data_IF_737454907418
#
_entry.id   IF_737454907418
#
_cell.length_a   1.000
_cell.length_b   1.000
_cell.length_c   1.000
_cell.angle_alpha   90.00
_cell.angle_beta   90.00
_cell.angle_gamma   90.00
#
_symmetry.space_group_name_H-M   'P 1'
#
loop_
_entity.id
_entity.type
_entity.pdbx_description
1 polymer ?
#
# COMPACT_ATOMS: atom_id res chain seq x y z
N UNK A 1 -2.58 9.38 -7.79
CA UNK A 1 -2.92 10.70 -8.22
C UNK A 1 -2.44 10.79 -9.33
N UNK A 2 -2.65 12.15 -9.78
CA UNK A 2 -1.75 12.70 -11.09
C UNK A 2 -0.25 13.47 -10.06
N UNK A 3 -0.67 13.78 -8.65
CA UNK A 3 0.67 14.58 -8.41
C UNK A 3 1.35 13.05 -7.63
N UNK A 4 1.47 11.71 -7.47
CA UNK A 4 2.13 10.67 -7.39
C UNK A 4 1.76 10.44 -6.09
N UNK A 5 0.79 10.40 -5.36
CA UNK A 5 -0.03 10.20 -4.27
C UNK A 5 -0.57 8.76 -4.37
N UNK A 6 -0.33 8.17 -3.32
CA UNK A 6 -0.88 6.64 -3.27
C UNK A 6 -2.78 7.42 -2.96
N UNK A 7 -3.97 6.85 -3.25
CA UNK A 7 -4.90 6.65 -3.34
C UNK A 7 -5.53 5.97 -3.02
N UNK A 8 -6.77 5.65 -2.37
CA UNK A 8 -7.55 3.95 -3.23
C UNK A 8 -7.21 3.30 -2.50
N UNK A 9 -6.31 3.05 -1.09
CA UNK A 9 -5.57 1.54 -0.69
C UNK A 9 -7.09 0.86 -0.01
N UNK A 10 -6.99 -0.48 -0.65
CA UNK A 10 -7.66 -1.00 0.01
C UNK A 10 -7.01 -3.18 0.32
N UNK A 11 -7.36 -3.64 1.50
CA UNK A 11 -6.36 -4.79 1.66
C UNK A 11 -7.45 -5.56 0.38
N UNK A 12 -6.90 -6.67 -0.15
CA UNK A 12 -7.64 -7.71 -0.92
C UNK A 12 -7.37 -9.18 -0.18
N UNK A 13 -6.22 -9.25 0.75
CA UNK A 13 -6.19 -10.12 1.51
C UNK A 13 -5.06 -9.97 2.45
N UNK A 14 -5.35 -10.30 4.12
CA UNK A 14 -4.11 -10.86 4.61
C UNK A 14 -3.89 -12.03 5.35
N UNK A 15 -2.67 -12.26 5.93
CA UNK A 15 -2.05 -13.67 6.74
C UNK A 15 -1.78 -12.97 7.94
N UNK A 16 -1.57 -13.60 9.14
CA UNK A 16 -3.24 -13.59 9.57
C UNK A 16 -3.96 -12.52 9.56
N UNK A 17 -5.21 -12.77 9.12
CA UNK A 17 -6.41 -11.50 9.23
C UNK A 17 -6.15 -10.47 10.50
N UNK A 18 -6.49 -9.23 10.74
CA UNK A 18 -6.90 -8.74 11.62
C UNK A 18 -5.18 -8.28 11.98
N UNK A 19 -4.04 -8.15 11.87
CA UNK A 19 -2.69 -7.87 12.24
C UNK A 19 -2.42 -7.05 11.56
N UNK A 20 -2.10 -7.19 10.58
CA UNK A 20 -1.25 -6.01 9.52
C UNK A 20 -2.00 -5.25 8.72
N UNK A 21 -3.16 -5.33 8.30
CA UNK A 21 -4.09 -4.59 7.48
C UNK A 21 -4.03 -2.98 7.61
N UNK A 22 -4.36 -2.59 8.97
CA UNK A 22 -3.84 -1.33 9.03
C UNK A 22 -2.66 -0.82 9.18
N UNK A 23 -1.64 -1.88 9.48
CA UNK A 23 0.10 -1.28 9.56
C UNK A 23 0.27 -1.27 7.47
N UNK A 24 -0.25 -2.14 6.90
CA UNK A 24 0.07 -1.99 5.38
C UNK A 24 -0.51 -1.25 4.97
N UNK A 25 -1.69 -0.53 5.16
CA UNK A 25 -2.09 0.60 4.30
C UNK A 25 -1.68 1.71 4.66
N UNK A 26 -1.26 2.03 6.22
CA UNK A 26 -0.56 3.69 6.61
C UNK A 26 0.53 3.43 6.03
N UNK A 27 1.62 2.28 6.06
CA UNK A 27 2.79 2.10 5.08
C UNK A 27 3.05 2.24 3.65
N UNK A 28 2.07 2.18 2.71
CA UNK A 28 1.77 2.08 1.39
C UNK A 28 1.35 3.47 1.06
N UNK A 29 0.25 4.35 2.10
CA UNK A 29 -0.14 5.43 2.02
C UNK A 29 0.98 6.60 1.84
N UNK A 30 2.00 6.36 2.28
CA UNK A 30 3.09 7.26 2.42
C UNK A 30 4.22 7.31 1.56
N UNK A 31 3.74 6.28 0.23
CA UNK A 31 4.57 5.83 -1.10
C UNK A 31 4.46 7.17 -2.08
N UNK A 32 5.70 7.26 -2.67
CA UNK A 32 5.65 8.49 -3.36
C UNK A 32 5.85 8.05 -4.78
N UNK A 33 5.52 8.46 -5.95
CA UNK A 33 4.98 7.99 -7.63
C UNK A 33 5.84 9.18 -8.00
N UNK A 34 6.34 9.12 -9.24
CA UNK A 34 6.53 9.55 -10.29
C UNK A 34 5.16 10.79 -10.75
N UNK A 35 5.18 12.00 -11.06
CA UNK A 35 3.83 12.66 -11.41
C UNK A 35 3.54 11.76 -12.96
N UNK A 36 2.07 11.57 -13.22
CA UNK A 36 1.68 10.69 -13.99
C UNK A 36 0.17 11.46 -14.33
N UNK A 37 0.67 11.68 -15.90
CA UNK A 37 -1.03 12.18 -16.36
C UNK A 37 -2.48 11.66 -16.09
N UNK A 38 -2.31 10.42 -15.84
CA UNK A 38 -3.19 9.95 -15.59
C UNK A 38 -2.90 8.33 -14.25
N UNK A 39 -3.91 8.59 -12.97
CA UNK A 39 -3.92 7.40 -12.20
C UNK A 39 -3.72 6.09 -12.32
N UNK A 40 -2.59 4.92 -12.06
CA UNK A 40 -2.73 3.54 -12.34
C UNK A 40 -3.18 3.33 -11.39
N UNK A 41 -3.75 1.81 -11.39
CA UNK A 41 -3.67 0.91 -10.40
C UNK A 41 -2.92 0.09 -9.77
N UNK A 42 -2.67 -0.83 -8.82
CA UNK A 42 -1.64 -1.41 -8.47
C UNK A 42 -2.02 -2.48 -7.57
N UNK A 43 -1.38 -4.04 -7.59
CA UNK A 43 -1.94 -4.70 -6.57
C UNK A 43 0.20 -4.90 -6.19
N UNK A 44 0.03 -4.61 -4.66
CA UNK A 44 1.32 -5.25 -4.32
C UNK A 44 1.12 -6.46 -2.98
N UNK A 45 2.44 -6.72 -2.70
CA UNK A 45 1.86 -7.38 -1.61
C UNK A 45 3.15 -7.06 -0.49
N UNK A 46 3.09 -6.78 0.85
CA UNK A 46 3.54 -5.96 2.05
C UNK A 46 3.96 -7.09 2.73
N UNK A 47 5.54 -7.82 2.79
CA UNK A 47 5.20 -8.55 3.82
C UNK A 47 6.43 -7.96 5.59
N UNK A 48 5.57 -8.56 6.26
CA UNK A 48 6.55 -8.24 7.67
C UNK A 48 7.06 -9.52 8.32
N UNK A 49 8.46 -8.87 8.11
CA UNK A 49 9.65 -10.01 8.89
C UNK A 49 9.95 -9.42 10.48
N UNK A 50 9.80 -10.43 11.15
CA UNK A 50 10.74 -10.47 12.45
C UNK A 50 11.75 -10.74 12.31
N UNK A 51 12.78 -9.86 12.73
CA UNK A 51 14.18 -10.43 13.06
C UNK A 51 14.10 -10.16 14.35
N UNK A 52 15.65 -11.16 14.92
CA UNK A 52 15.67 -11.15 15.99
C UNK A 52 16.53 -10.28 16.73
#
# INVERSE_FOLDING_TARGET
>A
NADGQVTDVRVESARPPGWFEEAAVNAVKRWRYPPAKTGRRFRVEVEFKLSD
#
